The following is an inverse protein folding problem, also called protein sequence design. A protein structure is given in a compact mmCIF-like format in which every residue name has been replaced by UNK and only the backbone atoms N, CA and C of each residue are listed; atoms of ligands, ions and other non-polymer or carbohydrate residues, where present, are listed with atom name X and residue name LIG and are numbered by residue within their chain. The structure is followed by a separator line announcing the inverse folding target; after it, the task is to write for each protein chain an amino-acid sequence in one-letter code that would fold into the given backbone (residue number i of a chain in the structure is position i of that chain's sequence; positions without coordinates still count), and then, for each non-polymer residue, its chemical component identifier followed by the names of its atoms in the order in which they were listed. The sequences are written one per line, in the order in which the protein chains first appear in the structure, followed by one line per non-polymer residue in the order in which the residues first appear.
data_IF_705452253534
#
_entry.id   IF_705452253534
#
_cell.length_a   1.000
_cell.length_b   1.000
_cell.length_c   1.000
_cell.angle_alpha   90.00
_cell.angle_beta   90.00
_cell.angle_gamma   90.00
#
_symmetry.space_group_name_H-M   'P 1'
#
loop_
_entity.id
_entity.type
_entity.pdbx_description
1 polymer ?
#
# COMPACT_ATOMS: atom_id res chain seq x y z
N UNK A 1 -32.41 -12.85 12.07
CA UNK A 1 -32.88 -13.34 13.34
C UNK A 1 -31.51 -13.20 14.32
N UNK A 2 -30.89 -14.29 13.68
CA UNK A 2 -29.41 -14.80 14.72
C UNK A 2 -28.58 -13.83 14.89
N UNK A 3 -28.16 -13.12 13.85
CA UNK A 3 -27.45 -11.54 13.95
C UNK A 3 -27.99 -10.86 14.96
N UNK A 4 -29.37 -10.58 14.66
CA UNK A 4 -29.36 -9.34 15.15
C UNK A 4 -29.37 -9.58 16.88
N UNK A 5 -29.40 -11.07 17.30
CA UNK A 5 -29.56 -11.58 19.00
C UNK A 5 -28.34 -11.42 19.13
N UNK A 6 -27.03 -11.44 18.15
CA UNK A 6 -25.78 -11.51 18.53
C UNK A 6 -25.22 -10.08 18.63
N UNK A 7 -26.05 -9.06 17.80
CA UNK A 7 -26.01 -7.49 17.89
C UNK A 7 -26.23 -7.11 19.33
N UNK A 8 -27.31 -7.68 20.10
CA UNK A 8 -27.55 -7.02 21.29
C UNK A 8 -26.63 -7.70 22.54
N UNK A 9 -26.07 -8.50 22.05
CA UNK A 9 -25.25 -9.63 23.15
C UNK A 9 -24.39 -8.71 23.01
N UNK A 10 -23.58 -8.18 21.72
CA UNK A 10 -22.66 -7.38 21.70
C UNK A 10 -22.51 -6.06 22.18
N UNK A 11 -23.71 -5.67 22.40
CA UNK A 11 -24.08 -4.31 22.99
C UNK A 11 -24.01 -4.34 24.05
N UNK A 12 -24.49 -5.46 24.80
CA UNK A 12 -24.64 -5.52 26.29
C UNK A 12 -23.28 -6.11 26.95
N UNK A 13 -21.85 -6.16 26.09
CA UNK A 13 -21.00 -7.09 26.74
C UNK A 13 -19.89 -5.77 26.09
N UNK A 14 -20.00 -4.40 25.34
CA UNK A 14 -18.96 -3.52 24.85
C UNK A 14 -19.52 -1.70 25.45
N UNK A 15 -18.31 -1.15 25.13
CA UNK A 15 -19.05 0.22 25.64
C UNK A 15 -19.81 0.55 24.00
N UNK A 16 -20.57 1.60 24.45
CA UNK A 16 -21.84 2.12 23.32
C UNK A 16 -20.98 2.71 21.82
N UNK A 17 -19.99 3.15 22.01
CA UNK A 17 -18.66 3.88 21.08
C UNK A 17 -18.29 2.95 20.86
N UNK A 18 -17.54 1.32 21.33
CA UNK A 18 -17.26 0.41 20.33
C UNK A 18 -18.32 -0.68 19.42
N UNK A 19 -19.56 -0.44 20.15
CA UNK A 19 -20.48 -1.18 19.44
C UNK A 19 -21.00 -0.57 17.90
N UNK A 20 -20.66 1.19 17.78
CA UNK A 20 -21.10 1.56 17.22
C UNK A 20 -20.46 1.21 15.52
N UNK A 21 -18.66 1.53 16.32
CA UNK A 21 -17.38 1.84 15.46
C UNK A 21 -17.20 -0.18 15.19
N UNK A 22 -17.25 -0.93 15.94
CA UNK A 22 -16.53 -1.78 15.50
C UNK A 22 -18.13 -3.58 15.40
N UNK A 23 -19.18 -3.24 15.48
CA UNK A 23 -20.18 -4.52 15.23
C UNK A 23 -21.38 -4.32 14.34
N UNK A 24 -21.58 -2.73 14.11
CA UNK A 24 -22.87 -2.23 13.28
C UNK A 24 -22.21 -2.01 12.08
N UNK A 25 -20.69 -2.32 11.74
CA UNK A 25 -20.80 -2.24 10.10
C UNK A 25 -20.97 -3.63 9.55
N UNK A 26 -20.13 -4.51 10.90
CA UNK A 26 -20.75 -5.40 10.17
C UNK A 26 -21.70 -6.45 9.61
N UNK A 27 -21.56 -6.74 7.99
CA UNK A 27 -22.78 -7.80 7.45
C UNK A 27 -23.16 -9.07 7.61
N UNK A 28 -24.01 -9.49 8.16
CA UNK A 28 -24.04 -11.13 7.73
C UNK A 28 -24.21 -11.57 6.26
N UNK A 29 -23.66 -12.28 5.95
CA UNK A 29 -23.73 -12.76 4.49
C UNK A 29 -24.45 -14.37 4.15
N UNK A 30 -23.94 -15.25 5.39
CA UNK A 30 -24.73 -16.61 5.13
C UNK A 30 -24.32 -17.63 6.12
N UNK A 31 -24.55 -18.55 6.29
CA UNK A 31 -25.08 -19.25 7.31
C UNK A 31 -25.10 -20.84 6.56
N UNK A 32 -23.87 -21.56 6.20
CA UNK A 32 -23.90 -22.78 5.36
C UNK A 32 -23.29 -23.87 5.99
N UNK A 33 -23.26 -25.12 6.07
CA UNK A 33 -22.36 -26.19 6.64
C UNK A 33 -21.28 -25.87 8.06
N UNK A 34 -21.99 -25.09 8.62
CA UNK A 34 -21.72 -24.53 9.93
C UNK A 34 -20.59 -23.20 9.93
N UNK A 35 -20.76 -22.63 9.20
CA UNK A 35 -20.05 -21.93 8.05
C UNK A 35 -20.44 -20.42 8.86
N UNK A 36 -20.03 -19.47 9.28
CA UNK A 36 -21.10 -18.43 9.40
C UNK A 36 -20.26 -17.26 9.26
N UNK A 37 -20.21 -16.70 7.36
CA UNK A 37 -19.40 -15.34 7.02
C UNK A 37 -19.90 -14.31 7.20
N UNK A 38 -19.24 -13.24 7.85
CA UNK A 38 -19.31 -12.19 8.11
C UNK A 38 -18.61 -11.30 7.06
N UNK A 39 -18.80 -10.16 6.62
CA UNK A 39 -18.54 -8.86 5.89
C UNK A 39 -18.00 -7.90 6.45
N UNK A 40 -17.36 -7.60 6.33
CA UNK A 40 -16.04 -6.45 7.19
C UNK A 40 -15.52 -5.27 6.18
N UNK A 41 -15.77 -4.24 6.62
CA UNK A 41 -15.16 -2.96 5.85
C UNK A 41 -14.03 -3.06 5.41
N UNK A 42 -12.87 -3.39 6.12
CA UNK A 42 -11.32 -3.47 5.97
C UNK A 42 -10.86 -4.49 5.93
N UNK A 43 -9.40 -4.65 5.84
CA UNK A 43 -8.27 -5.36 6.12
C UNK A 43 -7.99 -5.25 7.61
N UNK A 44 -7.95 -3.39 7.63
CA UNK A 44 -7.84 -2.86 9.26
C UNK A 44 -8.87 -3.43 10.60
N UNK A 45 -9.86 -3.41 9.78
CA UNK A 45 -11.32 -3.65 10.84
C UNK A 45 -11.30 -5.12 10.69
N UNK A 46 -10.45 -6.06 10.10
CA UNK A 46 -10.36 -7.79 10.68
C UNK A 46 -9.67 -7.83 11.52
N UNK A 47 -8.28 -7.06 11.58
CA UNK A 47 -7.08 -7.41 12.21
C UNK A 47 -7.48 -6.85 13.74
N UNK A 48 -8.46 -5.95 13.52
CA UNK A 48 -8.56 -5.55 14.99
C UNK A 48 -9.47 -6.14 15.65
N UNK A 49 -10.95 -6.64 14.79
CA UNK A 49 -11.63 -7.68 15.48
C UNK A 49 -11.21 -8.89 16.23
N UNK A 50 -9.97 -9.37 15.19
CA UNK A 50 -9.12 -10.33 15.48
C UNK A 50 -8.47 -10.39 16.63
N UNK A 51 -7.89 -9.27 17.07
CA UNK A 51 -6.92 -9.23 18.14
C UNK A 51 -7.57 -8.46 19.27
N UNK A 52 -8.46 -8.21 18.98
CA UNK A 52 -9.71 -7.14 20.18
C UNK A 52 -10.96 -7.94 20.63
N UNK A 53 -11.65 -8.57 19.52
CA UNK A 53 -12.77 -9.29 20.11
C UNK A 53 -12.75 -10.48 19.12
N UNK A 54 -12.09 -11.21 19.13
CA UNK A 54 -12.48 -12.27 18.62
C UNK A 54 -13.26 -13.52 19.85
N UNK A 55 -12.66 -13.59 21.22
CA UNK A 55 -13.32 -14.27 22.33
C UNK A 55 -15.18 -13.95 22.32
N UNK A 56 -15.17 -12.49 22.40
CA UNK A 56 -16.78 -12.13 21.95
C UNK A 56 -17.19 -12.44 20.80
N UNK A 57 -16.68 -12.25 20.07
CA UNK A 57 -17.52 -12.86 18.40
C UNK A 57 -17.53 -14.51 18.71
N UNK A 58 -16.86 -15.05 18.91
CA UNK A 58 -16.34 -16.74 18.78
C UNK A 58 -17.67 -17.25 20.47
N UNK A 59 -17.86 -16.52 21.15
CA UNK A 59 -18.40 -16.80 22.41
C UNK A 59 -20.30 -16.65 22.40
N UNK A 60 -20.23 -15.80 21.37
CA UNK A 60 -21.64 -15.14 21.17
C UNK A 60 -21.59 -15.95 19.55
N UNK A 61 -20.97 -16.68 19.11
CA UNK A 61 -21.40 -17.08 17.78
C UNK A 61 -21.89 -18.91 18.22
N UNK A 62 -21.10 -19.07 19.17
CA UNK A 62 -21.07 -20.39 19.87
C UNK A 62 -22.57 -20.24 20.72
N UNK A 63 -22.55 -19.50 21.02
CA UNK A 63 -24.30 -19.58 22.10
C UNK A 63 -25.12 -19.28 21.35
N UNK A 64 -25.08 -19.12 20.12
CA UNK A 64 -26.29 -18.65 19.53
C UNK A 64 -26.78 -18.80 18.31
N UNK A 65 -25.89 -19.76 18.16
CA UNK A 65 -25.81 -20.71 16.66
C UNK A 65 -25.41 -21.91 16.95
N UNK A 66 -24.22 -22.21 17.66
CA UNK A 66 -23.71 -23.66 17.98
C UNK A 66 -22.33 -23.53 18.66
N UNK A 67 -21.54 -24.15 18.93
CA UNK A 67 -20.00 -24.80 19.40
C UNK A 67 -19.55 -25.26 18.00
N UNK A 68 -19.73 -25.65 16.77
CA UNK A 68 -19.64 -26.36 15.64
C UNK A 68 -19.24 -25.36 14.96
N UNK A 69 -19.35 -24.05 15.17
CA UNK A 69 -19.65 -22.34 14.12
C UNK A 69 -18.30 -22.43 14.04
N UNK A 70 -18.26 -22.42 12.61
CA UNK A 70 -16.80 -21.87 12.07
C UNK A 70 -16.99 -20.22 11.62
N UNK A 71 -16.32 -19.17 12.13
CA UNK A 71 -16.50 -17.84 11.64
C UNK A 71 -15.64 -17.66 10.46
N UNK A 72 -16.21 -16.86 9.72
CA UNK A 72 -15.24 -16.86 8.33
C UNK A 72 -15.19 -15.44 7.74
N UNK A 73 -14.51 -14.71 7.50
CA UNK A 73 -14.34 -13.68 7.15
C UNK A 73 -14.66 -13.29 5.88
N UNK A 74 -14.99 -11.92 5.28
CA UNK A 74 -15.23 -11.28 3.84
C UNK A 74 -14.99 -9.60 4.07
N UNK A 75 -13.75 -9.63 3.15
CA UNK A 75 -13.59 -8.47 3.20
C UNK A 75 -13.83 -7.38 2.24
N UNK A 76 -14.94 -6.38 2.64
CA UNK A 76 -15.30 -5.61 1.39
C UNK A 76 -13.76 -5.33 0.67
N UNK A 77 -13.55 -5.19 -0.91
CA UNK A 77 -12.43 -4.99 -1.82
C UNK A 77 -13.62 -4.86 -3.16
N UNK A 78 -13.61 -3.18 -3.19
CA UNK A 78 -14.06 -2.70 -4.48
C UNK A 78 -12.99 -3.13 -5.69
N UNK A 79 -13.94 -3.53 -6.00
CA UNK A 79 -13.26 -4.10 -7.26
C UNK A 79 -12.68 -5.81 -7.79
N UNK A 80 -12.98 -6.29 -8.17
CA UNK A 80 -12.90 -7.66 -8.83
C UNK A 80 -11.55 -8.72 -8.21
N UNK A 81 -12.18 -9.78 -7.30
CA UNK A 81 -11.93 -11.38 -7.42
C UNK A 81 -12.50 -11.68 -5.59
N UNK A 82 -13.46 -12.73 -5.44
CA UNK A 82 -13.93 -12.93 -4.65
C UNK A 82 -12.90 -14.09 -3.98
N UNK A 83 -12.24 -13.26 -3.51
CA UNK A 83 -10.66 -14.01 -2.71
C UNK A 83 -11.63 -13.83 -1.14
N UNK A 84 -12.02 -15.62 -0.87
CA UNK A 84 -12.70 -15.99 0.66
C UNK A 84 -11.15 -16.22 1.50
N UNK A 85 -11.34 -15.34 2.46
CA UNK A 85 -10.15 -15.93 3.27
C UNK A 85 -10.90 -17.00 4.17
N UNK A 86 -10.27 -18.32 4.24
CA UNK A 86 -10.61 -18.97 5.38
C UNK A 86 -10.01 -19.01 6.37
N UNK A 87 -10.30 -18.89 7.70
CA UNK A 87 -9.58 -18.77 8.96
C UNK A 87 -10.42 -20.37 9.47
N UNK A 88 -10.22 -21.05 9.48
CA UNK A 88 -10.36 -22.13 10.13
C UNK A 88 -9.64 -22.22 11.68
N UNK A 89 -10.52 -21.53 13.15
CA UNK A 89 -10.36 -22.00 14.52
C UNK A 89 -10.02 -23.40 14.97
N UNK A 90 -8.92 -23.97 15.41
CA UNK A 90 -8.45 -24.52 15.88
C UNK A 90 -7.64 -24.25 16.99
N UNK A 91 -8.03 -24.65 18.50
CA UNK A 91 -7.15 -24.21 19.51
C UNK A 91 -5.48 -24.79 19.61
N UNK A 92 -4.47 -24.28 18.99
CA UNK A 92 -3.23 -24.34 20.06
C UNK A 92 -2.58 -23.95 19.15
N UNK A 93 -1.29 -22.66 19.81
CA UNK A 93 -0.06 -22.62 19.56
C UNK A 93 0.78 -22.54 17.91
N UNK A 94 1.21 -21.66 17.77
CA UNK A 94 2.18 -21.33 17.09
C UNK A 94 1.82 -20.59 15.98
N UNK A 95 2.34 -19.38 15.69
CA UNK A 95 2.52 -18.60 14.04
C UNK A 95 2.00 -19.27 13.39
N UNK A 96 0.64 -19.18 12.91
CA UNK A 96 0.08 -19.96 11.66
C UNK A 96 0.14 -18.49 10.64
N UNK A 97 0.86 -18.88 9.52
CA UNK A 97 0.93 -17.92 8.27
C UNK A 97 -0.48 -17.86 7.98
N UNK A 98 -0.39 -16.39 7.68
CA UNK A 98 -1.44 -16.38 6.33
C UNK A 98 -1.35 -16.71 5.87
N UNK A 99 -2.40 -17.69 5.18
CA UNK A 99 -2.57 -18.24 3.95
C UNK A 99 -3.65 -16.91 3.37
N UNK A 100 -3.31 -15.95 2.76
CA UNK A 100 -3.44 -15.13 1.58
C UNK A 100 -3.24 -16.43 0.36
N UNK A 101 -3.80 -16.45 -0.26
CA UNK A 101 -4.19 -17.46 -1.23
C UNK A 101 -2.85 -17.60 -2.37
N UNK A 102 -2.09 -18.50 -2.54
CA UNK A 102 -0.74 -18.40 -2.81
C UNK A 102 -0.10 -17.30 -3.35
N UNK A 103 0.30 -16.07 -3.10
CA UNK A 103 1.17 -15.13 -3.23
C UNK A 103 2.10 -15.39 -1.98
N UNK A 104 2.62 -16.14 -2.09
CA UNK A 104 4.12 -16.68 -1.69
C UNK A 104 4.86 -15.21 -1.92
N UNK A 105 5.47 -14.09 -1.39
CA UNK A 105 5.96 -13.03 -1.44
C UNK A 105 7.13 -13.14 -1.43
N UNK A 106 7.81 -14.74 -2.59
CA UNK A 106 8.63 -15.09 -3.53
C UNK A 106 9.41 -13.42 -4.66
N UNK A 107 10.06 -13.14 -3.58
CA UNK A 107 11.05 -12.24 -4.33
C UNK A 107 11.28 -12.58 -5.19
N UNK A 108 11.34 -12.32 -6.91
CA UNK A 108 11.87 -12.92 -8.48
C UNK A 108 13.41 -12.92 -7.56
N UNK A 109 13.19 -14.35 -7.76
CA UNK A 109 14.43 -15.19 -7.73
C UNK A 109 15.60 -14.72 -8.89
N UNK A 110 16.46 -13.58 -9.05
CA UNK A 110 17.23 -13.86 -10.86
C UNK A 110 17.75 -15.09 -11.09
N UNK A 111 17.89 -16.03 -10.03
CA UNK A 111 18.46 -17.30 -10.42
C UNK A 111 17.74 -18.36 -10.73
N UNK A 112 16.47 -18.53 -10.54
CA UNK A 112 15.28 -19.42 -10.87
C UNK A 112 15.36 -19.02 -12.82
N UNK A 113 15.31 -20.37 -13.40
CA UNK A 113 14.55 -20.24 -14.55
C UNK A 113 13.04 -19.78 -14.46
N UNK A 114 12.66 -18.41 -14.98
CA UNK A 114 11.32 -17.89 -14.95
C UNK A 114 10.49 -19.02 -16.12
N UNK A 115 9.62 -19.66 -15.78
CA UNK A 115 8.79 -20.15 -16.96
C UNK A 115 7.49 -18.98 -16.43
N UNK A 116 7.43 -18.65 -18.27
CA UNK A 116 6.33 -17.48 -18.71
C UNK A 116 5.70 -16.83 -17.75
N UNK A 117 4.69 -18.37 -17.01
CA UNK A 117 3.44 -18.24 -16.39
C UNK A 117 3.47 -17.97 -14.92
N UNK A 118 4.95 -17.59 -14.09
CA UNK A 118 5.23 -17.41 -13.02
C UNK A 118 5.48 -15.97 -12.85
N UNK A 119 5.45 -14.83 -13.18
CA UNK A 119 6.79 -13.58 -13.18
C UNK A 119 5.60 -12.80 -12.24
N UNK A 120 6.11 -12.95 -11.08
CA UNK A 120 5.79 -11.77 -9.79
C UNK A 120 6.41 -10.50 -10.41
N UNK A 121 5.88 -9.95 -10.45
CA UNK A 121 5.61 -8.54 -10.43
C UNK A 121 6.31 -7.67 -9.09
N UNK A 122 5.80 -8.07 -8.25
CA UNK A 122 6.03 -7.51 -6.67
C UNK A 122 5.03 -6.08 -6.70
N UNK A 123 4.26 -5.97 -7.49
CA UNK A 123 3.22 -5.04 -7.48
C UNK A 123 2.08 -5.30 -6.41
N UNK A 124 1.94 -3.99 -5.69
CA UNK A 124 0.57 -4.35 -4.81
C UNK A 124 -1.09 -3.31 -5.43
N UNK A 125 -1.73 -4.61 -5.39
CA UNK A 125 -2.93 -4.39 -6.21
C UNK A 125 -3.96 -3.69 -5.77
N UNK A 126 -3.76 -2.54 -4.10
CA UNK A 126 -4.61 -1.79 -3.70
C UNK A 126 -3.81 -0.67 -4.26
N UNK A 127 -2.98 -0.37 -5.02
CA UNK A 127 -2.50 1.28 -5.46
C UNK A 127 -2.91 0.93 -6.75
N UNK A 128 -3.73 2.03 -7.38
CA UNK A 128 -4.63 2.51 -8.48
C UNK A 128 -4.40 3.57 -8.90
N UNK A 129 -4.64 3.88 -10.12
CA UNK A 129 -5.21 5.19 -10.63
C UNK A 129 -6.95 5.84 -9.70
N UNK A 130 -7.53 5.44 -9.46
CA UNK A 130 -8.84 5.13 -9.17
C UNK A 130 -8.54 5.59 -7.25
N UNK A 131 -7.60 5.68 -6.89
CA UNK A 131 -7.62 5.76 -5.28
C UNK A 131 -5.85 6.80 -5.49
N UNK A 132 -5.63 7.17 -6.11
CA UNK A 132 -4.68 8.25 -6.44
C UNK A 132 -5.21 9.58 -6.64
N UNK A 133 -5.73 10.26 -5.91
CA UNK A 133 -6.52 11.54 -6.19
C UNK A 133 -5.45 12.59 -6.96
N UNK A 134 -6.22 12.95 -8.10
CA UNK A 134 -5.68 14.33 -8.82
C UNK A 134 -5.61 15.46 -8.01
N UNK A 135 -4.74 16.20 -7.85
CA UNK A 135 -5.04 17.58 -7.45
C UNK A 135 -3.72 18.40 -7.98
N UNK A 136 -3.44 19.84 -7.65
CA UNK A 136 -2.25 20.68 -8.44
C UNK A 136 -1.37 20.17 -8.08
N UNK A 137 -0.19 19.40 -7.33
CA UNK A 137 0.65 18.89 -6.94
C UNK A 137 0.77 17.87 -7.24
N UNK A 138 0.20 17.31 -8.07
CA UNK A 138 0.40 15.47 -8.98
C UNK A 138 0.02 15.79 -9.96
N UNK A 139 -0.55 16.80 -10.40
CA UNK A 139 -1.04 16.67 -11.62
C UNK A 139 -0.18 16.00 -12.65
N UNK A 140 0.59 16.53 -12.59
CA UNK A 140 1.56 16.59 -14.07
C UNK A 140 2.36 15.17 -13.88
N UNK A 141 2.49 14.12 -12.61
CA UNK A 141 3.29 13.16 -12.77
C UNK A 141 1.79 12.09 -13.02
N UNK A 142 1.12 12.23 -12.30
CA UNK A 142 -0.29 11.88 -13.01
C UNK A 142 -0.46 11.27 -14.32
N UNK A 143 -1.13 12.55 -14.84
CA UNK A 143 -0.90 12.58 -16.31
C UNK A 143 -0.15 11.86 -16.85
N UNK A 144 1.39 12.00 -16.72
CA UNK A 144 2.51 11.83 -17.45
C UNK A 144 2.47 9.86 -17.03
N UNK A 145 2.06 9.29 -15.94
CA UNK A 145 2.04 7.52 -15.48
C UNK A 145 0.51 7.12 -16.27
N UNK A 146 -1.05 7.94 -16.37
CA UNK A 146 -1.81 7.72 -17.25
C UNK A 146 -1.40 7.54 -18.86
N UNK A 147 -0.18 8.53 -18.86
CA UNK A 147 -0.04 8.26 -21.00
C UNK A 147 0.90 6.96 -21.15
N UNK A 148 2.07 7.06 -19.88
CA UNK A 148 2.96 5.94 -20.08
C UNK A 148 2.09 4.56 -20.16
N UNK A 149 0.59 4.01 -19.75
CA UNK A 149 0.61 3.08 -19.59
C UNK A 149 -0.44 2.61 -21.04
N UNK A 150 -0.94 3.87 -21.70
CA UNK A 150 -1.30 3.40 -23.12
C UNK A 150 -0.33 2.92 -24.04
N UNK A 151 0.52 3.29 -24.03
CA UNK A 151 2.07 2.97 -24.81
C UNK A 151 3.31 3.41 -23.85
N UNK A 152 3.56 1.64 -22.87
CA UNK A 152 4.62 2.01 -22.29
C UNK A 152 6.22 1.57 -23.44
N UNK A 153 6.57 2.27 -22.49
CA UNK A 153 8.33 2.36 -23.54
C UNK A 153 8.20 3.36 -25.24
N UNK A 154 7.35 4.03 -25.50
CA UNK A 154 7.00 4.46 -26.72
C UNK A 154 6.39 5.92 -26.44
N UNK A 155 6.69 6.77 -25.49
CA UNK A 155 6.51 7.69 -24.65
C UNK A 155 7.78 8.54 -24.88
N UNK A 156 7.58 10.34 -25.12
CA UNK A 156 8.82 10.85 -24.75
C UNK A 156 9.14 10.75 -23.02
N UNK A 157 8.32 10.06 -22.44
CA UNK A 157 8.22 9.69 -21.28
C UNK A 157 9.23 8.87 -20.31
N UNK A 158 10.48 8.65 -20.87
CA UNK A 158 10.93 7.45 -21.24
C UNK A 158 12.43 7.57 -21.08
N UNK A 159 12.98 7.77 -19.37
CA UNK A 159 12.60 7.13 -18.32
C UNK A 159 11.72 8.82 -17.98
N UNK A 160 10.50 8.24 -16.75
CA UNK A 160 9.75 8.87 -15.71
C UNK A 160 10.75 8.75 -14.96
N UNK A 161 10.89 9.86 -13.99
CA UNK A 161 11.61 10.55 -13.14
C UNK A 161 10.91 10.90 -11.85
N UNK A 162 10.17 10.75 -11.18
CA UNK A 162 9.29 11.18 -10.33
C UNK A 162 9.84 11.41 -9.19
N UNK A 163 10.28 12.89 -8.23
CA UNK A 163 10.67 13.49 -7.16
C UNK A 163 9.88 14.04 -6.07
N UNK A 164 10.25 13.60 -5.08
CA UNK A 164 8.99 14.51 -4.15
C UNK A 164 9.86 14.23 -2.43
N UNK A 165 9.27 14.66 -1.64
CA UNK A 165 9.15 14.23 0.20
C UNK A 165 9.05 13.07 0.30
N UNK A 166 8.85 12.32 1.53
CA UNK A 166 8.71 10.75 1.73
C UNK A 166 7.06 11.27 1.93
N UNK A 167 6.21 9.93 1.71
CA UNK A 167 4.92 10.44 1.93
C UNK A 167 4.02 11.26 1.00
N UNK A 168 4.52 11.43 -0.17
CA UNK A 168 3.51 12.46 -0.99
C UNK A 168 3.07 11.48 -2.43
N UNK A 169 3.14 10.23 -2.13
CA UNK A 169 2.44 9.23 -3.26
C UNK A 169 3.40 8.70 -4.04
N UNK A 170 4.35 8.78 -4.28
CA UNK A 170 5.68 8.44 -5.15
C UNK A 170 5.16 6.97 -5.38
N UNK A 171 5.70 6.09 -4.32
CA UNK A 171 5.24 4.72 -4.22
C UNK A 171 3.95 4.17 -4.75
N UNK A 172 2.86 4.71 -4.45
CA UNK A 172 1.44 4.41 -4.72
C UNK A 172 1.12 4.87 -6.37
N UNK A 173 1.92 6.13 -6.70
CA UNK A 173 1.85 6.12 -8.72
C UNK A 173 2.60 5.00 -8.98
N UNK A 174 3.65 4.73 -8.51
CA UNK A 174 4.67 3.83 -9.39
C UNK A 174 4.07 2.38 -9.46
N UNK A 175 3.25 1.92 -8.03
CA UNK A 175 1.76 0.59 -8.58
C UNK A 175 0.98 0.54 -9.19
N UNK A 176 0.28 1.73 -9.08
CA UNK A 176 -1.13 2.42 -9.99
C UNK A 176 -0.46 2.48 -11.63
N UNK A 177 0.63 2.95 -11.77
CA UNK A 177 1.17 2.65 -13.45
C UNK A 177 1.67 1.33 -13.64
N UNK A 178 2.03 0.64 -12.76
CA UNK A 178 2.95 -0.94 -13.01
C UNK A 178 1.72 -1.65 -13.28
N UNK A 179 0.04 -1.72 -12.14
CA UNK A 179 -1.19 -2.14 -12.12
C UNK A 179 -1.70 -2.15 -13.62
N UNK A 180 -2.09 -1.02 -14.03
CA UNK A 180 -2.65 -0.33 -15.34
C UNK A 180 -2.03 -0.80 -16.45
N UNK A 181 -0.78 -1.07 -16.41
CA UNK A 181 0.03 -1.38 -17.44
C UNK A 181 -0.24 -3.21 -17.39
N UNK A 182 0.07 -3.57 -16.52
CA UNK A 182 -0.41 -5.11 -16.08
C UNK A 182 -2.01 -5.62 -16.57
N UNK A 183 -2.47 -5.00 -16.49
CA UNK A 183 -4.31 -4.67 -16.83
C UNK A 183 -4.44 -5.14 -18.72
N UNK A 184 -3.87 -4.06 -18.96
CA UNK A 184 -3.96 -3.68 -20.04
C UNK A 184 -3.01 -4.45 -21.07
N UNK A 185 -1.63 -4.83 -20.96
CA UNK A 185 -0.86 -5.74 -21.52
C UNK A 185 -0.41 -6.89 -20.60
N UNK A 186 -1.45 -7.88 -20.35
CA UNK A 186 -0.63 -9.28 -19.23
C UNK A 186 0.34 -9.78 -19.76
N UNK A 187 0.93 -9.95 -21.10
CA UNK A 187 2.32 -10.36 -21.70
C UNK A 187 3.25 -9.61 -21.38
N UNK A 188 3.33 -8.24 -21.00
CA UNK A 188 4.85 -7.71 -20.33
C UNK A 188 4.87 -7.86 -19.14
N UNK A 189 6.36 -8.20 -18.80
CA UNK A 189 6.97 -8.28 -17.94
C UNK A 189 6.88 -6.77 -16.83
N UNK A 190 6.37 -6.68 -16.10
CA UNK A 190 6.67 -5.19 -15.64
C UNK A 190 6.97 -5.77 -14.27
N UNK A 191 8.10 -5.08 -14.12
CA UNK A 191 8.86 -5.51 -11.80
C UNK A 191 8.82 -4.26 -11.31
N UNK A 192 8.14 -4.46 -10.44
CA UNK A 192 8.64 -3.16 -9.47
C UNK A 192 9.75 -3.83 -8.18
N UNK A 193 10.87 -2.79 -8.07
CA UNK A 193 11.51 -3.18 -7.04
C UNK A 193 11.75 -2.01 -6.16
N UNK A 194 12.18 -2.29 -5.11
CA UNK A 194 13.16 -0.89 -3.95
C UNK A 194 14.57 -0.74 -4.55
N UNK A 195 15.17 0.29 -4.61
CA UNK A 195 16.67 0.24 -4.98
C UNK A 195 17.37 -0.52 -3.46
N UNK A 196 16.65 -0.30 -2.46
CA UNK A 196 17.51 -1.09 -1.38
C UNK A 196 17.46 -3.17 -1.95
N UNK A 197 16.16 -3.42 -2.66
CA UNK A 197 16.10 -4.75 -2.91
C UNK A 197 17.02 -5.13 -3.78
N UNK A 198 17.05 -3.72 -4.85
CA UNK A 198 18.21 -3.86 -6.11
C UNK A 198 19.64 -4.38 -5.71
N UNK A 199 19.89 -3.54 -4.77
CA UNK A 199 21.24 -3.38 -4.07
C UNK A 199 21.30 -5.07 -3.57
N UNK A 200 20.27 -5.48 -2.41
CA UNK A 200 20.72 -6.54 -2.14
C UNK A 200 21.00 -7.89 -2.89
N UNK A 201 20.12 -7.85 -3.65
CA UNK A 201 20.17 -9.42 -4.67
C UNK A 201 21.10 -8.75 -5.93
N UNK A 202 21.72 -7.76 -6.09
CA UNK A 202 23.14 -7.68 -6.90
C UNK A 202 24.64 -8.17 -5.80
N UNK A 203 24.24 -8.05 -4.21
CA UNK A 203 25.16 -8.23 -3.64
C UNK A 203 25.56 -9.94 -3.67
N UNK A 204 24.18 -10.36 -3.62
CA UNK A 204 23.79 -11.76 -3.47
C UNK A 204 24.24 -12.90 -4.84
N UNK A 205 24.02 -11.86 -5.91
CA UNK A 205 24.44 -11.98 -7.39
C UNK A 205 26.01 -12.34 -7.55
N UNK A 206 26.66 -11.55 -6.90
CA UNK A 206 28.32 -11.16 -6.45
C UNK A 206 28.77 -12.54 -5.90
N UNK A 207 27.72 -12.78 -4.70
CA UNK A 207 28.72 -14.11 -3.67
C UNK A 207 28.60 -15.14 -4.29
N UNK A 208 27.39 -15.18 -5.07
CA UNK A 208 27.19 -17.11 -5.88
C UNK A 208 27.85 -16.74 -7.71
N UNK A 209 28.76 -16.12 -7.71
CA UNK A 209 29.01 -15.96 -9.15
C UNK A 209 27.65 -15.53 -10.31
N UNK A 210 26.80 -15.01 -10.11
CA UNK A 210 25.87 -14.86 -11.16
C UNK A 210 25.23 -13.95 -11.61
N UNK A 211 25.73 -12.79 -11.14
CA UNK A 211 25.74 -11.85 -11.89
C UNK A 211 25.37 -11.39 -13.77
N UNK A 212 26.16 -11.99 -14.26
CA UNK A 212 25.56 -12.13 -15.43
C UNK A 212 23.69 -12.62 -15.51
N UNK A 213 23.50 -13.38 -14.75
CA UNK A 213 21.86 -14.20 -14.67
C UNK A 213 21.51 -12.90 -13.88
N UNK A 214 22.09 -11.96 -13.18
CA UNK A 214 21.14 -10.76 -12.43
C UNK A 214 20.85 -10.07 -13.51
N UNK A 215 22.10 -9.60 -14.52
CA UNK A 215 21.48 -8.42 -15.50
C UNK A 215 20.88 -8.84 -16.87
N UNK A 216 21.24 -10.33 -16.52
CA UNK A 216 20.14 -11.16 -18.40
C UNK A 216 18.44 -11.01 -17.59
N UNK A 217 18.29 -10.82 -16.40
CA UNK A 217 16.77 -11.14 -15.87
C UNK A 217 16.21 -9.67 -15.58
N UNK A 218 17.37 -8.68 -15.53
CA UNK A 218 16.44 -7.49 -15.46
C UNK A 218 16.78 -7.02 -17.04
N UNK A 219 17.73 -7.06 -17.81
CA UNK A 219 17.36 -6.88 -19.26
C UNK A 219 16.15 -7.65 -20.19
N UNK A 220 15.68 -8.89 -19.52
CA UNK A 220 14.60 -8.90 -19.71
C UNK A 220 13.07 -8.39 -19.60
N UNK A 221 13.31 -7.32 -18.82
CA UNK A 221 12.14 -6.34 -18.06
C UNK A 221 11.56 -6.05 -19.19
N UNK A 222 10.28 -5.44 -19.60
CA UNK A 222 9.41 -4.44 -20.48
C UNK A 222 9.09 -3.14 -19.60
N UNK A 223 9.17 -2.90 -18.07
CA UNK A 223 8.57 -1.82 -17.66
C UNK A 223 9.24 -1.92 -16.20
N UNK A 224 10.31 -2.02 -15.90
CA UNK A 224 11.26 -1.65 -15.00
C UNK A 224 10.66 -0.59 -13.67
N UNK A 225 10.18 -0.40 -12.68
CA UNK A 225 10.17 0.42 -12.09
C UNK A 225 10.99 0.60 -10.45
N UNK A 226 11.83 1.44 -10.60
CA UNK A 226 12.88 1.44 -9.35
C UNK A 226 12.57 2.15 -8.55
N UNK A 227 11.97 1.77 -7.15
CA UNK A 227 11.58 3.00 -5.84
C UNK A 227 12.61 3.26 -5.10
N UNK A 228 12.97 4.45 -4.79
CA UNK A 228 13.55 4.92 -3.77
C UNK A 228 14.97 4.94 -4.03
N UNK A 229 15.60 5.64 -5.32
CA UNK A 229 16.75 5.33 -6.11
C UNK A 229 17.98 5.85 -5.62
N UNK A 230 17.55 7.03 -4.28
CA UNK A 230 18.81 7.63 -3.98
C UNK A 230 19.23 6.52 -2.76
N UNK A 231 18.79 5.32 -2.26
CA UNK A 231 19.56 4.37 -1.52
C UNK A 231 20.60 3.68 -2.29
N UNK A 232 21.01 3.68 -3.26
CA UNK A 232 22.50 3.26 -4.21
C UNK A 232 23.39 4.50 -4.39
N UNK A 233 23.45 5.63 -3.65
CA UNK A 233 24.39 6.53 -3.38
C UNK A 233 25.30 6.16 -2.57
N UNK A 234 26.52 6.69 -3.41
CA UNK A 234 27.73 5.72 -3.10
C UNK A 234 28.42 4.20 -2.99
N UNK A 235 27.37 3.85 -3.63
CA UNK A 235 27.45 2.71 -4.05
C UNK A 235 27.80 1.90 -5.64
N UNK A 236 29.39 2.32 -6.03
CA UNK A 236 29.93 2.65 -7.36
C UNK A 236 29.15 1.30 -8.26
N UNK A 237 29.73 -0.27 -7.21
CA UNK A 237 29.79 -1.00 -8.13
C UNK A 237 28.13 -1.38 -8.65
N UNK A 238 26.92 -1.07 -7.57
CA UNK A 238 25.42 -1.53 -8.18
C UNK A 238 25.12 -0.22 -8.85
N UNK A 239 25.70 0.78 -8.68
CA UNK A 239 25.41 2.38 -10.31
C UNK A 239 25.92 1.51 -11.21
N UNK A 240 27.24 1.03 -11.32
CA UNK A 240 27.89 0.49 -12.60
C UNK A 240 26.66 -0.52 -13.51
N UNK A 241 26.20 -1.58 -12.19
CA UNK A 241 25.72 -2.44 -13.11
C UNK A 241 24.15 -2.08 -13.61
N UNK A 242 23.41 -1.24 -12.54
CA UNK A 242 22.39 -0.27 -13.18
C UNK A 242 22.41 0.73 -14.27
N UNK A 243 23.46 1.16 -14.45
CA UNK A 243 23.80 2.07 -16.05
C UNK A 243 23.53 0.98 -17.30
N UNK A 244 24.12 -0.38 -16.86
CA UNK A 244 24.80 -0.70 -18.47
C UNK A 244 22.72 -1.43 -18.37
N UNK A 245 22.16 -1.90 -17.46
CA UNK A 245 20.77 -2.74 -17.38
C UNK A 245 19.97 -1.37 -17.99
N UNK A 246 19.90 -0.41 -17.64
CA UNK A 246 19.33 1.17 -17.79
C UNK A 246 19.29 1.09 -19.53
N UNK A 247 20.63 1.44 -20.03
CA UNK A 247 20.79 1.51 -21.09
C UNK A 247 20.22 0.62 -22.18
N UNK A 248 20.27 -0.78 -21.57
CA UNK A 248 19.91 -2.00 -22.14
C UNK A 248 18.03 -1.95 -22.94
N UNK A 249 17.71 -1.37 -21.55
CA UNK A 249 16.07 -1.30 -21.66
C UNK A 249 15.80 0.35 -22.38
N UNK A 250 16.35 0.88 -22.07
CA UNK A 250 16.27 1.85 -22.70
C UNK A 250 16.80 2.56 -24.54
N UNK A 251 17.47 1.61 -24.79
CA UNK A 251 17.71 1.58 -26.17
C UNK A 251 16.82 0.64 -27.02
N UNK A 252 15.91 -0.60 -26.44
CA UNK A 252 15.50 -1.69 -26.66
C UNK A 252 13.81 -0.55 -26.48
N UNK A 253 13.86 0.50 -26.18
CA UNK A 253 12.21 0.83 -26.04
C UNK A 253 11.18 0.35 -24.77
N UNK A 254 12.32 -0.27 -23.90
CA UNK A 254 11.70 -0.67 -22.52
C UNK A 254 10.71 0.56 -21.89
N UNK A 255 10.28 0.25 -21.16
CA UNK A 255 9.71 1.43 -20.15
C UNK A 255 10.37 1.67 -18.48
N UNK A 256 11.19 2.67 -17.96
CA UNK A 256 11.83 2.93 -16.88
C UNK A 256 11.31 3.74 -16.32
N UNK A 257 11.00 3.93 -15.09
CA UNK A 257 10.27 4.27 -13.88
C UNK A 257 11.08 4.53 -12.67
N UNK A 258 11.65 5.55 -12.44
CA UNK A 258 12.29 5.76 -11.17
C UNK A 258 11.64 6.84 -10.11
N UNK A 259 11.58 6.38 -9.12
CA UNK A 259 11.64 7.75 -7.66
C UNK A 259 12.63 8.06 -6.72
N UNK A 260 12.00 9.35 -6.18
CA UNK A 260 13.38 9.84 -5.33
C UNK A 260 12.88 10.63 -4.37
N UNK A 261 13.48 11.17 -3.14
CA UNK A 261 13.46 12.37 -2.06
C UNK A 261 13.51 13.59 -2.92
N UNK A 262 14.69 13.42 -3.57
CA UNK A 262 15.32 14.68 -4.37
C UNK A 262 15.20 14.59 -5.71
N UNK A 263 15.44 15.61 -6.79
CA UNK A 263 15.47 15.81 -7.57
C UNK A 263 17.00 15.32 -7.50
N UNK A 264 17.39 15.05 -9.69
CA UNK A 264 18.36 14.63 -10.11
C UNK A 264 19.45 15.37 -9.82
N UNK A 265 19.56 16.77 -9.68
CA UNK A 265 20.55 17.83 -9.82
C UNK A 265 20.89 18.09 -8.12
N UNK A 266 20.08 17.43 -7.40
CA UNK A 266 19.92 17.44 -5.23
C UNK A 266 20.94 15.94 -5.29
N UNK A 267 20.86 14.74 -6.27
CA UNK A 267 21.05 13.65 -5.73
C UNK A 267 22.75 13.63 -5.71
N UNK A 268 23.26 13.58 -4.15
CA UNK A 268 25.07 12.88 -4.09
C UNK A 268 25.06 11.83 -4.10
N UNK A 269 26.22 11.57 -4.62
CA UNK A 269 27.06 10.29 -4.06
C UNK A 269 26.41 9.11 -5.31
N UNK A 270 25.74 9.61 -6.37
CA UNK A 270 24.58 9.17 -7.59
C UNK A 270 25.95 9.83 -8.69
N UNK A 271 26.39 8.27 -9.62
CA UNK A 271 27.42 9.39 -10.71
C UNK A 271 26.75 9.78 -11.60
N UNK A 272 27.89 10.67 -12.44
CA UNK A 272 26.54 11.68 -13.30
C UNK A 272 26.42 11.11 -14.94
N UNK A 273 27.04 10.09 -14.98
CA UNK A 273 26.48 9.09 -16.18
C UNK A 273 25.08 9.03 -15.78
N UNK A 274 24.75 8.44 -14.60
CA UNK A 274 23.32 7.95 -14.20
C UNK A 274 22.29 8.94 -13.99
N UNK A 275 23.09 10.25 -13.69
CA UNK A 275 22.12 11.30 -13.40
C UNK A 275 21.87 12.43 -14.67
N UNK A 276 22.31 12.12 -15.87
CA UNK A 276 22.53 12.55 -17.07
C UNK A 276 21.44 11.43 -17.18
N UNK A 277 21.20 10.01 -17.37
CA UNK A 277 20.24 9.46 -17.69
C UNK A 277 19.04 9.61 -17.47
N UNK A 278 18.93 9.78 -16.24
CA UNK A 278 17.36 10.25 -15.50
C UNK A 278 16.64 11.56 -16.22
N UNK A 279 17.43 12.42 -16.85
CA UNK A 279 17.12 13.26 -17.12
C UNK A 279 16.32 13.10 -18.35
N UNK A 280 16.87 12.02 -19.25
CA UNK A 280 17.03 12.12 -20.66
C UNK A 280 15.25 11.94 -21.12
N UNK A 281 14.27 11.70 -20.02
CA UNK A 281 12.61 11.52 -20.37
C UNK A 281 12.32 12.58 -19.34
N UNK A 282 10.98 12.28 -18.87
CA UNK A 282 10.53 13.24 -17.95
C UNK A 282 10.74 13.34 -16.41
N UNK A 283 11.52 14.38 -15.95
CA UNK A 283 11.15 14.65 -14.59
C UNK A 283 10.57 15.32 -13.80
N UNK A 284 9.74 15.01 -13.09
CA UNK A 284 8.08 15.51 -12.63
C UNK A 284 8.37 15.64 -10.67
N UNK A 285 8.14 16.69 -10.36
CA UNK A 285 7.77 16.55 -8.95
C UNK A 285 6.22 16.31 -8.02
N UNK A 286 6.65 15.99 -7.22
CA UNK A 286 5.22 15.41 -6.37
C UNK A 286 5.43 15.88 -5.48
N UNK A 287 4.54 17.47 -4.96
CA UNK A 287 4.51 17.76 -3.77
C UNK A 287 3.48 17.57 -2.92
N UNK A 288 3.79 18.39 -1.73
CA UNK A 288 2.62 17.75 -0.85
C UNK A 288 1.16 18.37 -1.34
N UNK A 289 0.02 17.63 -0.93
CA UNK A 289 -0.86 17.94 -0.89
C UNK A 289 -1.86 19.10 -0.49
N UNK A 290 -2.75 19.73 -1.09
CA UNK A 290 -2.76 20.90 -1.09
C UNK A 290 -4.57 20.66 -0.12
N UNK A 291 -5.51 21.47 0.42
CA UNK A 291 -6.67 21.41 1.49
C UNK A 291 -7.59 20.71 0.48
N UNK A 292 -7.43 20.67 -0.56
CA UNK A 292 -8.66 19.99 -1.34
C UNK A 292 -8.05 18.39 -1.38
N UNK A 293 -7.29 17.91 -1.78
CA UNK A 293 -6.39 17.46 -2.34
C UNK A 293 -6.57 16.26 -1.25
N UNK A 294 -6.01 16.84 0.06
CA UNK A 294 -6.23 15.63 1.65
C UNK A 294 -7.68 15.43 2.00
N UNK A 295 -8.45 16.51 1.65
CA UNK A 295 -10.17 16.22 2.02
C UNK A 295 -10.17 14.95 1.19
N UNK A 296 -9.99 14.93 -0.16
CA UNK A 296 -10.12 13.47 -1.06
C UNK A 296 -9.59 12.54 -0.18
N UNK A 297 -8.53 12.58 -0.02
CA UNK A 297 -7.93 11.28 0.38
C UNK A 297 -8.09 10.87 1.92
N UNK A 298 -8.65 11.75 2.71
CA UNK A 298 -8.99 11.58 4.06
C UNK A 298 -10.85 11.14 4.09
N UNK A 299 -11.11 11.67 3.30
CA UNK A 299 -12.64 10.94 3.04
C UNK A 299 -13.00 9.17 2.28
N UNK A 300 -11.93 9.66 1.31
CA UNK A 300 -11.42 8.45 0.70
C UNK A 300 -11.51 6.72 1.66
N UNK A 301 -10.41 7.45 2.70
CA UNK A 301 -9.52 6.46 3.27
C UNK A 301 -11.32 6.42 4.47
N UNK A 302 -11.59 6.90 5.16
CA UNK A 302 -12.86 6.86 6.21
C UNK A 302 -13.55 6.19 5.48
N UNK A 303 -14.13 6.18 4.06
CA UNK A 303 -15.14 5.55 3.86
C UNK A 303 -14.44 4.37 3.32
N UNK A 304 -13.27 3.71 2.71
CA UNK A 304 -13.07 2.83 2.71
C UNK A 304 -12.36 1.48 3.62
N UNK A 305 -12.16 2.25 4.87
CA UNK A 305 -11.85 1.71 6.02
C UNK A 305 -13.18 1.62 6.86
N UNK A 306 -14.50 1.56 6.40
CA UNK A 306 -15.91 1.73 6.65
C UNK A 306 -16.26 2.78 8.32
N UNK A 307 -15.29 3.79 8.76
CA UNK A 307 -15.06 4.65 9.64
C UNK A 307 -15.99 5.72 9.64
N UNK A 308 -16.50 5.91 10.85
CA UNK A 308 -17.80 7.27 11.19
C UNK A 308 -16.96 8.38 11.67
N UNK A 309 -16.34 9.22 10.72
CA UNK A 309 -16.13 10.33 11.85
C UNK A 309 -16.21 11.61 11.46
N UNK A 310 -17.15 12.80 12.31
CA UNK A 310 -17.70 13.52 12.19
C UNK A 310 -17.12 14.73 11.04
N UNK A 311 -17.70 15.50 10.56
CA UNK A 311 -17.13 16.10 9.01
C UNK A 311 -16.29 17.07 9.86
N UNK A 312 -16.40 18.00 11.05
CA UNK A 312 -15.53 19.05 11.28
C UNK A 312 -14.09 18.17 12.25
N UNK A 313 -13.82 17.05 12.42
CA UNK A 313 -13.29 16.57 12.66
C UNK A 313 -12.17 16.11 11.45
N UNK A 314 -12.79 15.83 10.37
CA UNK A 314 -12.04 15.88 9.18
C UNK A 314 -11.58 16.72 8.36
N UNK A 315 -12.28 18.12 8.44
CA UNK A 315 -12.24 19.69 8.12
C UNK A 315 -10.81 19.83 9.23
N UNK A 316 -10.83 19.80 10.66
CA UNK A 316 -9.62 19.84 11.34
C UNK A 316 -8.35 19.05 11.13
N UNK A 317 -8.62 17.83 10.59
CA UNK A 317 -7.21 17.13 10.38
C UNK A 317 -6.57 17.35 8.70
N UNK A 318 -7.60 18.07 7.60
CA UNK A 318 -6.98 18.35 6.50
C UNK A 318 -6.36 19.52 6.84
N UNK A 319 -6.70 20.48 7.75
CA UNK A 319 -6.47 22.23 7.87
C UNK A 319 -4.79 21.96 8.63
N UNK A 320 -5.09 20.84 9.45
CA UNK A 320 -3.74 21.25 10.61
C UNK A 320 -2.71 20.32 10.34
N UNK A 321 -3.02 19.10 9.57
CA UNK A 321 -2.17 17.84 9.07
C UNK A 321 -1.59 18.33 7.44
N UNK A 322 -0.43 19.07 7.03
CA UNK A 322 -0.16 19.51 5.97
C UNK A 322 1.37 18.91 5.44
N UNK A 323 1.88 18.03 6.53
CA UNK A 323 3.10 17.94 5.69
C UNK A 323 2.79 15.97 4.26
N UNK A 324 2.36 15.37 4.47
CA UNK A 324 2.02 14.53 3.64
C UNK A 324 0.82 13.27 3.86
N UNK A 325 0.55 12.70 2.62
CA UNK A 325 -0.73 12.17 2.57
C UNK A 325 -0.30 11.03 3.92
N UNK A 326 0.93 10.30 4.29
CA UNK A 326 1.09 9.21 4.80
C UNK A 326 0.55 9.61 6.89
N UNK A 327 1.00 11.36 6.88
CA UNK A 327 0.37 11.25 7.72
C UNK A 327 -0.87 11.91 8.11
N UNK A 328 -1.81 12.15 7.69
CA UNK A 328 -3.10 12.06 7.16
C UNK A 328 -3.55 10.65 8.13
N UNK A 329 -3.03 9.87 6.94
CA UNK A 329 -3.58 8.01 7.46
C UNK A 329 -3.12 7.82 8.35
N UNK A 330 -1.50 8.16 9.09
CA UNK A 330 -0.94 8.05 10.84
C UNK A 330 -2.43 8.53 11.52
N UNK A 331 -2.79 10.23 11.54
CA UNK A 331 -3.49 10.32 12.33
C UNK A 331 -4.80 9.91 12.09
N UNK A 332 -5.74 9.53 11.45
CA UNK A 332 -6.74 8.61 11.50
C UNK A 332 -6.78 7.84 12.30
N UNK A 333 -5.85 6.80 12.00
CA UNK A 333 -4.89 5.69 13.12
C UNK A 333 -5.16 5.92 14.63
N UNK A 334 -4.34 6.90 14.40
CA UNK A 334 -3.89 7.65 15.53
C UNK A 334 -5.23 8.12 17.04
N UNK A 335 -6.63 8.79 16.35
CA UNK A 335 -7.51 8.93 16.19
C UNK A 335 -8.46 7.94 17.03
N UNK A 336 -8.57 6.81 16.31
CA UNK A 336 -9.22 5.71 16.06
C UNK A 336 -8.38 5.10 17.52
N UNK A 337 -7.39 4.44 17.57
CA UNK A 337 -6.60 4.31 18.61
C UNK A 337 -7.15 4.88 19.96
N UNK A 338 -6.69 6.25 19.91
CA UNK A 338 -7.30 7.17 21.17
C UNK A 338 -8.66 7.14 21.98
N UNK A 339 -10.08 6.85 20.74
CA UNK A 339 -11.47 6.89 20.57
C UNK A 339 -12.00 5.11 21.23
N UNK A 340 -10.68 4.35 21.09
CA UNK A 340 -10.65 2.68 21.33
C UNK A 340 -10.49 2.90 23.01
N UNK A 341 -8.77 2.74 23.25
CA UNK A 341 -8.14 2.42 24.03
C UNK A 341 -8.90 3.57 25.53
N UNK A 342 -9.35 4.78 25.14
CA UNK A 342 -10.21 5.95 26.50
C UNK A 342 -11.62 5.57 26.07
N UNK A 343 -12.36 4.49 25.62
CA UNK A 343 -13.78 4.83 25.36
C UNK A 343 -14.26 5.97 25.16
N UNK A 344 -13.38 6.92 24.25
CA UNK A 344 -14.20 8.31 24.22
C UNK A 344 -14.60 8.07 22.41
N UNK A 345 -15.80 8.93 22.02
CA UNK A 345 -16.82 9.45 20.75
C UNK A 345 -15.41 10.13 20.34
N UNK A 346 -15.11 9.67 18.80
CA UNK A 346 -14.36 10.34 18.10
C UNK A 346 -14.88 11.98 17.95
N UNK A 347 -14.40 12.98 18.21
CA UNK A 347 -14.88 14.15 18.13
C UNK A 347 -13.64 15.47 18.26
N UNK A 348 -13.92 16.80 18.24
CA UNK A 348 -12.65 17.65 17.84
C UNK A 348 -11.80 18.28 18.78
N UNK A 349 -12.75 18.07 20.29
CA UNK A 349 -11.52 18.00 21.29
C UNK A 349 -10.66 16.17 21.34
N UNK A 350 -11.27 15.59 20.97
CA UNK A 350 -10.35 14.72 20.75
C UNK A 350 -9.23 14.23 19.61
N UNK A 351 -9.70 15.01 18.26
CA UNK A 351 -8.83 14.88 16.95
C UNK A 351 -7.62 16.42 17.42
N UNK A 352 -8.02 17.21 18.56
CA UNK A 352 -7.11 18.24 18.79
C UNK A 352 -6.49 17.66 19.92
N UNK A 353 -6.31 17.60 20.49
CA UNK A 353 -5.37 16.61 21.25
C UNK A 353 -4.03 15.85 21.15
N UNK A 354 -4.88 14.71 19.97
CA UNK A 354 -4.04 13.98 19.05
C UNK A 354 -3.14 14.60 17.82
N UNK A 355 -3.66 15.39 17.45
CA UNK A 355 -2.84 16.13 16.31
C UNK A 355 -1.81 16.94 17.17
N UNK A 356 -2.12 17.56 18.08
CA UNK A 356 -1.03 18.23 19.08
C UNK A 356 -0.29 17.69 19.70
N UNK A 357 -0.68 16.41 20.14
CA UNK A 357 0.58 15.20 20.44
C UNK A 357 1.45 15.25 19.03
N UNK A 358 1.22 14.97 18.02
CA UNK A 358 1.58 14.08 16.86
C UNK A 358 2.86 15.43 16.59
N UNK A 359 2.52 16.64 16.44
CA UNK A 359 2.94 17.75 15.88
C UNK A 359 4.12 17.97 16.94
N UNK A 360 3.79 17.83 17.96
CA UNK A 360 4.92 18.25 19.00
C UNK A 360 6.15 17.15 19.20
N UNK A 361 5.84 16.09 19.06
CA UNK A 361 6.72 14.95 18.06
C UNK A 361 7.67 15.14 17.19
N UNK A 362 7.14 15.24 16.05
CA UNK A 362 7.24 15.84 14.73
C UNK A 362 8.70 17.05 14.72
N UNK A 363 8.05 18.32 15.87
CA UNK A 363 9.16 19.33 15.93
C UNK A 363 9.81 18.93 16.61
N UNK A 364 9.65 18.03 17.44
CA UNK A 364 11.36 17.32 18.41
C UNK A 364 12.26 16.22 17.70
N UNK A 365 11.57 15.85 17.10
CA UNK A 365 12.73 15.38 16.16
C UNK A 365 13.70 16.11 15.26
N UNK A 366 13.34 17.44 14.48
CA UNK A 366 13.81 18.01 14.01
C UNK A 366 14.73 19.02 14.44
N UNK A 367 15.13 18.73 15.66
CA UNK A 367 16.01 19.56 16.92
C UNK A 367 17.27 18.45 17.23
#
# INVERSE_FOLDING_TARGET
KLWSNCLKVFQDNVTEAAFKTWFLPIVPLSYENRVFTIQVPSQFFYEYLEDKFIDLLKATLYREIGSDTILQYRILMENTTNTLVDYRGDAKSSTDKIVLGKNTNKVPNPFQKVVADDFDSQLNNKYTFDNFFEGESNKLARTAGETITRNPGKTAFNPLFVHGTSGVGKTHLCHAIGNSIKEQYPEKRVLYVSAHLFKVQYADAGRYNTTNDFINFYQGIDVLIIDDIHELAGIEKTQNTLFHIFNHLHQNNKQLILTCDKSPSELHGVEERLLTRFRWGLTTKVDNPDKLLRLKILQNKILHDGLSIPEDVVDYIAENVTDNARDLEGIIVSIMAHSLVYNKEINLPLARRVIGQAIKKIEAKKI
#
